data_IF_193181192675
#
_entry.id   IF_193181192675
#
_cell.length_a   1.000
_cell.length_b   1.000
_cell.length_c   1.000
_cell.angle_alpha   90.00
_cell.angle_beta   90.00
_cell.angle_gamma   90.00
#
_symmetry.space_group_name_H-M   'P 1'
#
loop_
_entity.id
_entity.type
_entity.pdbx_description
1 polymer ?
#
# COMPACT_ATOMS: atom_id res chain seq x y z
N UNK A 1 70.87 -32.25 56.17
CA UNK A 1 70.72 -31.40 55.31
C UNK A 1 70.21 -31.22 54.02
N UNK A 2 69.35 -32.26 54.08
CA UNK A 2 69.06 -32.54 52.37
C UNK A 2 67.70 -32.54 52.20
N UNK A 3 66.83 -31.94 52.73
CA UNK A 3 65.18 -32.08 52.49
C UNK A 3 64.96 -30.46 52.71
N UNK A 4 65.70 -29.61 52.20
CA UNK A 4 65.19 -28.29 51.87
C UNK A 4 65.71 -27.89 49.96
N UNK A 5 66.08 -28.85 49.58
CA UNK A 5 66.04 -28.37 48.13
C UNK A 5 65.27 -28.59 47.15
N UNK A 6 63.87 -29.52 47.63
CA UNK A 6 62.89 -29.99 47.08
C UNK A 6 61.90 -29.08 47.05
N UNK A 7 61.81 -28.37 47.61
CA UNK A 7 60.87 -27.53 48.36
C UNK A 7 61.06 -25.81 48.00
N UNK A 8 62.07 -25.47 46.53
CA UNK A 8 62.25 -24.65 45.94
C UNK A 8 61.53 -24.68 44.60
N UNK A 9 61.78 -26.22 43.98
CA UNK A 9 61.27 -26.25 42.56
C UNK A 9 59.69 -26.73 42.01
N UNK A 10 58.94 -26.57 43.16
CA UNK A 10 57.25 -26.47 43.43
C UNK A 10 56.53 -25.68 43.30
N UNK A 11 56.82 -24.62 43.72
CA UNK A 11 56.34 -22.83 44.00
C UNK A 11 56.08 -21.66 42.55
N UNK A 12 56.79 -22.42 41.64
CA UNK A 12 57.01 -21.15 40.47
C UNK A 12 56.10 -21.87 39.51
N UNK A 13 55.32 -22.26 39.28
CA UNK A 13 54.82 -23.40 38.05
C UNK A 13 53.36 -23.00 37.57
N UNK A 14 52.65 -22.42 38.77
CA UNK A 14 50.76 -22.60 38.81
C UNK A 14 50.58 -20.98 39.41
N UNK A 15 51.12 -20.40 38.78
CA UNK A 15 49.73 -19.44 38.85
C UNK A 15 48.77 -19.32 37.36
N UNK A 16 47.61 -19.12 37.75
CA UNK A 16 46.42 -19.70 37.15
C UNK A 16 46.30 -19.27 35.69
N UNK A 17 46.08 -20.04 35.01
CA UNK A 17 45.52 -19.95 33.30
C UNK A 17 44.19 -19.36 33.14
N UNK A 18 43.66 -19.70 34.22
CA UNK A 18 42.14 -19.40 34.56
C UNK A 18 41.35 -18.10 34.96
N UNK A 19 41.42 -17.05 35.03
CA UNK A 19 41.49 -15.73 34.77
C UNK A 19 41.65 -15.07 33.56
N UNK A 20 42.36 -15.84 32.59
CA UNK A 20 42.89 -14.94 30.71
C UNK A 20 41.19 -15.86 30.19
N UNK A 21 41.38 -17.05 30.41
CA UNK A 21 39.74 -17.46 29.88
C UNK A 21 38.12 -17.23 30.18
N UNK A 22 38.26 -16.55 31.41
CA UNK A 22 36.63 -15.80 31.69
C UNK A 22 36.61 -14.63 31.10
N UNK A 23 37.75 -13.59 31.20
CA UNK A 23 37.81 -12.54 29.87
C UNK A 23 37.43 -12.43 28.52
N UNK A 24 37.94 -13.61 27.82
CA UNK A 24 38.24 -13.74 26.26
C UNK A 24 36.71 -14.37 26.28
N UNK A 25 36.17 -15.15 27.31
CA UNK A 25 35.26 -15.87 26.48
C UNK A 25 33.88 -15.25 27.30
N UNK A 26 33.43 -14.23 28.16
CA UNK A 26 32.50 -13.88 28.75
C UNK A 26 32.49 -12.25 28.47
N UNK A 27 33.76 -11.67 28.98
CA UNK A 27 33.62 -10.10 28.54
C UNK A 27 33.52 -9.72 27.79
N UNK A 28 33.80 -10.04 26.76
CA UNK A 28 34.31 -9.64 25.43
C UNK A 28 33.34 -9.83 24.33
N UNK A 29 32.37 -10.86 24.34
CA UNK A 29 31.61 -10.57 24.01
C UNK A 29 29.65 -10.41 24.36
N UNK A 30 30.13 -10.27 25.74
CA UNK A 30 29.53 -9.11 26.63
C UNK A 30 29.13 -7.86 26.28
N UNK A 31 30.47 -7.23 26.07
CA UNK A 31 30.50 -5.73 26.13
C UNK A 31 29.95 -5.50 24.22
N UNK A 32 30.53 -6.45 23.28
CA UNK A 32 30.13 -6.68 22.20
C UNK A 32 28.56 -6.26 21.82
N UNK A 33 28.19 -7.49 22.42
CA UNK A 33 26.53 -7.78 22.02
C UNK A 33 25.66 -6.00 22.42
N UNK A 34 26.33 -6.02 24.07
CA UNK A 34 25.30 -4.54 24.32
C UNK A 34 25.77 -3.50 23.58
N UNK A 35 27.37 -3.07 23.00
CA UNK A 35 27.30 -1.87 22.29
C UNK A 35 26.54 -2.23 20.72
N UNK A 36 26.72 -3.14 20.32
CA UNK A 36 25.93 -3.66 19.06
C UNK A 36 24.13 -3.61 18.79
N UNK A 37 23.43 -4.04 20.11
CA UNK A 37 22.47 -3.51 20.14
C UNK A 37 21.64 -2.15 20.49
N UNK A 38 23.10 -1.13 21.49
CA UNK A 38 22.45 -0.27 21.35
C UNK A 38 23.10 0.73 20.31
N UNK A 39 24.19 0.75 19.39
CA UNK A 39 24.10 0.86 18.13
C UNK A 39 23.13 1.34 17.34
N UNK A 40 22.69 0.18 17.02
CA UNK A 40 21.90 -0.60 15.94
C UNK A 40 20.15 0.33 16.47
N UNK A 41 19.98 0.18 17.67
CA UNK A 41 18.91 0.67 18.00
C UNK A 41 18.19 2.53 17.19
N UNK A 42 19.42 2.67 17.17
CA UNK A 42 19.47 4.60 16.25
C UNK A 42 19.92 4.19 15.22
N UNK A 43 20.36 3.22 14.05
CA UNK A 43 19.84 3.15 12.92
C UNK A 43 19.11 2.90 12.76
N UNK A 44 18.04 3.38 11.42
CA UNK A 44 16.88 2.49 10.68
C UNK A 44 17.56 1.61 9.83
N UNK A 45 16.73 0.64 9.18
CA UNK A 45 16.86 -0.82 8.87
C UNK A 45 17.70 -0.62 7.47
N UNK A 46 17.00 0.71 6.64
CA UNK A 46 17.33 0.61 5.24
C UNK A 46 19.19 1.23 5.55
N UNK A 47 19.09 1.94 6.08
CA UNK A 47 20.81 2.16 6.48
C UNK A 47 21.65 1.45 7.24
N UNK A 48 21.82 0.28 7.61
CA UNK A 48 22.19 -0.67 7.90
C UNK A 48 22.60 -1.89 6.54
N UNK A 49 21.81 -1.48 5.89
CA UNK A 49 21.74 -2.32 4.51
C UNK A 49 22.42 -1.74 3.49
N UNK A 50 22.28 -0.32 3.34
CA UNK A 50 22.79 0.73 2.12
C UNK A 50 24.46 1.17 2.61
N UNK A 51 24.52 1.46 4.74
CA UNK A 51 25.25 1.68 4.60
C UNK A 51 26.19 1.18 5.80
N UNK A 52 26.47 -0.35 5.14
CA UNK A 52 27.15 -1.59 6.30
C UNK A 52 28.29 -0.91 6.50
N UNK A 53 29.30 -0.46 5.44
CA UNK A 53 30.39 -0.47 6.07
C UNK A 53 30.62 0.75 6.75
N UNK A 54 30.10 2.32 7.05
CA UNK A 54 29.79 3.09 7.44
C UNK A 54 30.33 2.71 8.98
N UNK A 55 28.43 1.98 9.22
CA UNK A 55 27.88 0.99 10.19
C UNK A 55 28.76 0.40 11.22
N UNK A 56 29.63 -0.74 10.15
CA UNK A 56 30.23 -1.18 10.37
C UNK A 56 31.41 -0.27 11.30
N UNK A 57 32.17 0.61 10.73
CA UNK A 57 32.88 1.47 11.41
C UNK A 57 32.51 2.16 12.38
N UNK A 58 31.77 2.60 12.71
CA UNK A 58 31.26 3.30 14.32
C UNK A 58 30.73 2.31 15.04
N UNK A 59 30.57 0.82 15.07
CA UNK A 59 30.57 0.10 16.07
C UNK A 59 31.95 -0.46 16.19
N UNK A 60 33.09 -0.21 15.39
CA UNK A 60 34.24 -0.56 16.38
C UNK A 60 34.82 0.14 17.03
N UNK A 61 34.32 1.86 16.45
CA UNK A 61 34.98 2.83 17.41
C UNK A 61 34.22 2.95 18.53
N UNK A 62 32.73 2.69 18.79
CA UNK A 62 31.86 2.62 20.28
C UNK A 62 32.77 1.24 20.65
N UNK A 63 32.68 0.22 20.31
CA UNK A 63 33.36 -1.02 21.18
C UNK A 63 34.37 -1.03 21.61
N UNK A 64 35.74 -0.34 21.20
CA UNK A 64 36.74 0.29 21.15
C UNK A 64 36.63 1.06 22.72
N UNK A 65 36.15 2.36 22.89
CA UNK A 65 36.01 3.32 23.87
C UNK A 65 35.53 2.22 24.64
N UNK A 66 34.57 1.77 24.53
CA UNK A 66 33.46 0.52 25.44
C UNK A 66 34.80 -0.11 26.68
N UNK A 67 35.65 -0.73 25.79
CA UNK A 67 37.21 -1.57 26.11
C UNK A 67 38.06 -1.13 26.80
N UNK A 68 38.12 0.14 26.49
CA UNK A 68 38.97 1.08 26.85
C UNK A 68 38.65 1.46 28.48
N UNK A 69 37.35 1.46 28.87
CA UNK A 69 36.64 2.02 30.09
C UNK A 69 37.24 0.54 31.00
N UNK A 70 37.45 -1.11 30.46
CA UNK A 70 37.63 -1.93 31.21
C UNK A 70 39.16 -2.13 30.67
N UNK A 71 40.41 -1.46 30.81
CA UNK A 71 41.54 -1.78 30.06
C UNK A 71 42.05 -2.75 29.09
N UNK A 72 41.18 -3.18 28.26
CA UNK A 72 40.98 -3.91 27.54
C UNK A 72 41.51 -3.41 26.25
N UNK A 73 42.68 -3.62 25.70
CA UNK A 73 43.21 -3.26 24.02
C UNK A 73 42.29 -4.37 22.90
N UNK A 74 41.86 -3.36 22.01
CA UNK A 74 41.43 -4.87 20.76
C UNK A 74 42.19 -3.87 19.55
N UNK A 75 42.60 -4.79 18.99
CA UNK A 75 43.47 -4.32 17.48
C UNK A 75 42.66 -4.51 16.30
N UNK A 76 41.94 -5.77 16.18
CA UNK A 76 41.06 -6.04 15.09
C UNK A 76 39.69 -6.71 15.62
N UNK A 77 38.64 -6.27 15.15
CA UNK A 77 37.19 -6.52 14.97
C UNK A 77 36.18 -6.57 13.72
N UNK A 78 36.24 -7.98 13.52
CA UNK A 78 35.15 -8.24 12.56
C UNK A 78 33.83 -8.80 12.56
N UNK A 79 32.83 -8.17 11.83
CA UNK A 79 31.68 -8.29 12.43
C UNK A 79 31.49 -9.50 11.52
N UNK A 80 31.02 -10.99 11.91
CA UNK A 80 30.81 -12.20 11.25
C UNK A 80 29.25 -11.98 10.60
N UNK A 81 28.60 -11.82 11.22
CA UNK A 81 26.95 -12.10 11.54
C UNK A 81 26.00 -11.58 11.62
N UNK A 82 25.42 -10.49 11.13
CA UNK A 82 24.51 -9.30 11.84
C UNK A 82 22.97 -9.91 11.38
N UNK A 83 22.50 -10.77 12.17
CA UNK A 83 21.27 -11.74 12.15
C UNK A 83 20.23 -10.65 12.03
N UNK A 84 19.22 -10.40 11.66
CA UNK A 84 18.03 -9.63 12.14
C UNK A 84 17.36 -10.23 12.57
N UNK A 85 16.63 -9.49 13.53
CA UNK A 85 15.45 -10.18 14.75
C UNK A 85 14.17 -10.34 13.71
N UNK A 86 13.51 -11.39 14.16
CA UNK A 86 12.02 -11.72 13.31
C UNK A 86 11.12 -10.68 13.36
N UNK A 87 11.02 -9.65 14.59
CA UNK A 87 10.36 -8.36 14.39
C UNK A 87 10.90 -7.36 14.46
N UNK A 88 11.88 -7.22 13.74
CA UNK A 88 12.60 -6.31 12.85
C UNK A 88 12.20 -6.29 11.36
N UNK A 89 12.70 -7.60 10.93
CA UNK A 89 11.91 -8.19 9.57
C UNK A 89 10.73 -7.52 9.07
N UNK A 90 9.93 -8.25 10.21
CA UNK A 90 8.52 -7.49 10.01
C UNK A 90 8.12 -6.22 10.54
N UNK A 91 9.00 -5.07 10.84
CA UNK A 91 8.57 -3.69 11.02
C UNK A 91 9.17 -2.98 9.76
N UNK A 92 9.95 -3.85 8.98
CA UNK A 92 10.39 -3.29 7.72
C UNK A 92 9.40 -3.66 6.63
N UNK A 93 8.53 -5.02 6.36
CA UNK A 93 8.09 -5.30 5.72
C UNK A 93 6.31 -4.32 5.85
N UNK A 94 5.92 -4.42 7.19
CA UNK A 94 5.04 -3.19 7.06
C UNK A 94 5.05 -1.97 7.19
N UNK A 95 6.32 -1.13 7.28
CA UNK A 95 6.95 -0.26 6.17
C UNK A 95 6.94 -0.09 4.95
N UNK A 96 6.88 -1.36 4.46
CA UNK A 96 7.24 -1.15 3.15
C UNK A 96 5.74 -0.76 2.44
N UNK A 97 5.05 -2.14 2.95
CA UNK A 97 3.39 -1.81 2.59
C UNK A 97 2.44 -0.74 3.55
N UNK A 98 2.85 -0.17 3.99
CA UNK A 98 2.23 1.41 4.19
C UNK A 98 2.54 1.96 3.12
N UNK A 99 4.27 2.13 3.34
CA UNK A 99 4.76 3.86 1.16
C UNK A 99 3.77 3.11 0.33
N UNK A 100 3.99 1.59 0.16
CA UNK A 100 2.68 1.29 -1.15
C UNK A 100 1.53 1.81 -1.02
N UNK A 101 1.29 1.38 -0.46
CA UNK A 101 -0.92 2.16 0.81
C UNK A 101 -0.63 3.22 0.08
N UNK A 102 0.30 4.13 0.74
CA UNK A 102 0.45 5.91 0.52
C UNK A 102 0.67 5.90 -0.49
N UNK A 103 1.58 5.27 -1.41
CA UNK A 103 1.58 5.51 -2.67
C UNK A 103 0.12 5.23 -3.55
N UNK A 104 -0.30 4.03 -3.64
CA UNK A 104 -1.46 3.65 -3.93
C UNK A 104 -2.85 4.64 -3.37
N UNK A 105 -2.61 5.39 -2.49
CA UNK A 105 -3.75 6.58 -1.89
C UNK A 105 -3.51 8.07 -3.16
N UNK A 106 -2.56 7.73 -2.84
CA UNK A 106 -2.21 9.22 -3.63
C UNK A 106 -2.76 9.15 -5.24
N UNK A 107 -1.89 8.36 -5.96
CA UNK A 107 -2.98 7.68 -7.25
C UNK A 107 -4.94 7.60 -7.13
N UNK A 108 -5.06 7.18 -6.28
CA UNK A 108 -6.49 7.28 -6.24
C UNK A 108 -7.05 8.38 -6.50
N UNK A 109 -6.73 8.96 -5.12
CA UNK A 109 -6.70 10.74 -5.02
C UNK A 109 -6.58 11.36 -6.43
N UNK A 110 -5.56 11.02 -6.90
CA UNK A 110 -5.28 11.77 -8.58
C UNK A 110 -6.08 11.26 -9.76
N UNK A 111 -6.37 10.05 -9.87
CA UNK A 111 -7.18 9.64 -10.80
C UNK A 111 -8.65 9.82 -10.43
N UNK A 112 -9.19 10.10 -9.26
CA UNK A 112 -10.01 10.91 -9.13
C UNK A 112 -10.60 11.81 -9.14
N UNK A 113 -9.47 12.86 -9.00
CA UNK A 113 -9.38 14.25 -9.43
C UNK A 113 -9.29 14.35 -11.12
N UNK A 114 -8.86 13.88 -11.77
CA UNK A 114 -8.31 13.42 -13.35
C UNK A 114 -10.00 13.50 -13.75
N UNK A 115 -10.89 12.49 -13.18
CA UNK A 115 -12.09 11.69 -13.77
C UNK A 115 -12.95 13.20 -13.49
N UNK A 116 -13.10 13.53 -11.82
CA UNK A 116 -13.62 15.07 -12.11
C UNK A 116 -13.75 15.66 -13.24
N UNK A 117 -12.38 15.96 -13.10
CA UNK A 117 -12.19 17.46 -14.23
C UNK A 117 -12.90 16.86 -15.65
N UNK A 118 -12.43 15.88 -15.98
CA UNK A 118 -12.47 15.58 -17.18
C UNK A 118 -14.34 15.36 -17.56
N UNK A 119 -14.88 15.04 -16.66
CA UNK A 119 -16.59 14.90 -16.28
C UNK A 119 -16.96 16.31 -16.40
N UNK A 120 -16.62 17.26 -15.69
CA UNK A 120 -16.63 19.00 -15.82
C UNK A 120 -16.61 19.40 -17.14
N UNK A 121 -15.30 18.70 -17.96
CA UNK A 121 -15.51 19.49 -18.91
C UNK A 121 -16.20 19.23 -19.81
N UNK A 122 -16.16 17.63 -20.03
CA UNK A 122 -17.55 16.91 -20.38
C UNK A 122 -18.65 17.47 -20.27
N UNK A 123 -19.01 17.72 -19.80
CA UNK A 123 -20.88 18.58 -19.57
C UNK A 123 -20.48 19.66 -19.68
N UNK A 124 -19.20 20.57 -19.82
CA UNK A 124 -19.28 21.87 -20.14
C UNK A 124 -19.73 21.87 -21.82
N UNK A 125 -18.39 20.84 -22.29
CA UNK A 125 -18.54 20.94 -24.24
C UNK A 125 -19.99 20.13 -24.39
N UNK A 126 -20.90 19.69 -23.75
CA UNK A 126 -21.81 19.15 -24.27
C UNK A 126 -22.89 20.13 -23.61
N UNK A 127 -23.36 20.98 -22.75
CA UNK A 127 -23.59 22.24 -22.74
C UNK A 127 -23.21 23.21 -23.22
N UNK A 128 -22.38 23.31 -24.21
CA UNK A 128 -22.25 24.48 -24.91
C UNK A 128 -22.31 23.98 -26.58
N UNK A 129 -22.30 23.00 -26.58
CA UNK A 129 -22.61 22.15 -28.07
C UNK A 129 -24.18 22.18 -28.01
N UNK A 130 -25.07 21.99 -26.87
CA UNK A 130 -26.43 22.20 -26.85
C UNK A 130 -27.20 23.73 -27.00
N UNK A 131 -26.47 24.56 -26.34
CA UNK A 131 -26.42 26.05 -26.62
C UNK A 131 -26.30 26.08 -27.95
N UNK A 132 -25.45 25.84 -29.03
CA UNK A 132 -24.82 26.16 -30.64
C UNK A 132 -26.01 25.56 -31.07
N UNK A 133 -26.31 24.30 -30.71
CA UNK A 133 -27.64 23.60 -31.50
C UNK A 133 -28.78 24.33 -31.38
N UNK A 134 -28.67 24.32 -30.13
CA UNK A 134 -30.47 25.22 -30.15
C UNK A 134 -30.44 26.71 -30.76
N UNK A 135 -29.56 27.29 -30.91
CA UNK A 135 -29.30 28.38 -31.35
C UNK A 135 -29.53 28.30 -32.93
N UNK A 136 -28.77 27.53 -33.61
CA UNK A 136 -28.96 27.35 -34.94
C UNK A 136 -29.97 27.00 -35.30
N UNK A 137 -30.75 25.73 -34.27
CA UNK A 137 -32.12 25.21 -34.51
C UNK A 137 -33.39 26.69 -34.16
N UNK A 138 -33.08 27.43 -33.78
CA UNK A 138 -34.09 28.66 -33.17
C UNK A 138 -34.02 29.69 -34.83
N UNK A 139 -32.86 29.61 -35.10
CA UNK A 139 -32.52 30.66 -36.41
C UNK A 139 -33.02 29.74 -38.09
N UNK A 140 -33.26 28.30 -37.83
CA UNK A 140 -33.32 27.45 -39.28
C UNK A 140 -34.68 26.37 -38.70
N UNK A 141 -34.80 26.23 -37.41
CA UNK A 141 -35.72 24.96 -37.12
C UNK A 141 -36.68 24.67 -37.26
N UNK A 142 -37.92 25.48 -37.77
CA UNK A 142 -39.38 25.16 -38.25
C UNK A 142 -39.53 24.23 -39.25
N UNK A 143 -38.52 23.90 -39.72
CA UNK A 143 -38.66 22.77 -40.57
C UNK A 143 -38.14 21.46 -40.44
N UNK A 144 -36.91 21.75 -39.64
CA UNK A 144 -35.93 20.72 -38.98
C UNK A 144 -37.15 19.41 -37.84
N UNK A 145 -37.77 20.63 -37.17
CA UNK A 145 -38.91 20.34 -35.89
C UNK A 145 -40.42 19.43 -36.74
N UNK A 146 -40.06 19.69 -37.94
CA UNK A 146 -41.12 19.07 -38.63
C UNK A 146 -41.31 17.96 -39.23
N UNK A 147 -40.25 17.99 -39.96
CA UNK A 147 -39.35 16.69 -40.48
C UNK A 147 -39.29 15.45 -39.03
N UNK A 148 -38.66 16.10 -38.57
CA UNK A 148 -38.50 14.76 -37.45
C UNK A 148 -39.79 14.38 -36.54
N UNK A 149 -40.69 15.45 -36.59
CA UNK A 149 -41.62 14.80 -36.49
C UNK A 149 -42.74 13.77 -36.54
N UNK A 150 -42.61 13.96 -38.28
CA UNK A 150 -42.98 13.04 -39.52
C UNK A 150 -42.12 11.56 -39.48
N UNK A 151 -40.94 11.97 -39.55
CA UNK A 151 -39.73 10.54 -39.55
C UNK A 151 -40.12 9.31 -37.68
N UNK A 152 -40.60 10.62 -36.72
CA UNK A 152 -40.86 9.88 -35.39
C UNK A 152 -42.51 9.33 -35.77
N UNK A 153 -43.36 9.68 -36.20
CA UNK A 153 -44.43 9.14 -36.54
C UNK A 153 -44.38 8.02 -37.25
N UNK A 154 -43.94 8.19 -38.47
CA UNK A 154 -43.73 6.70 -39.24
C UNK A 154 -43.18 5.89 -38.83
N UNK A 155 -42.53 6.07 -37.82
CA UNK A 155 -41.27 4.97 -36.85
C UNK A 155 -42.66 4.71 -35.83
N UNK A 156 -43.19 5.45 -35.29
CA UNK A 156 -44.10 4.81 -34.37
C UNK A 156 -45.54 4.68 -35.24
N UNK A 157 -46.29 4.74 -36.60
CA UNK A 157 -46.74 4.02 -36.97
C UNK A 157 -46.42 2.41 -37.71
N UNK A 158 -45.14 2.21 -37.76
CA UNK A 158 -44.69 1.49 -38.10
C UNK A 158 -44.46 0.13 -36.93
N UNK A 159 -44.08 0.92 -36.58
CA UNK A 159 -44.41 -0.24 -34.46
C UNK A 159 -45.51 -0.52 -33.94
N UNK A 160 -46.50 0.35 -34.69
CA UNK A 160 -47.91 0.09 -34.17
C UNK A 160 -48.72 -0.94 -35.00
N UNK A 161 -48.14 -0.98 -36.57
CA UNK A 161 -48.64 -1.89 -37.62
C UNK A 161 -48.37 -3.28 -37.23
N UNK A 162 -47.07 -3.27 -37.06
CA UNK A 162 -46.18 -4.51 -36.59
C UNK A 162 -46.97 -5.23 -35.39
N UNK A 163 -47.52 -4.60 -34.59
CA UNK A 163 -47.63 -5.05 -32.81
C UNK A 163 -49.48 -5.99 -33.11
N UNK A 164 -49.51 -7.20 -32.58
CA UNK A 164 -50.90 -7.63 -33.16
C UNK A 164 -52.03 -7.28 -31.83
N UNK A 165 -51.60 -6.25 -31.44
CA UNK A 165 -52.60 -6.18 -30.47
C UNK A 165 -53.51 -4.58 -30.53
N UNK A 166 -53.37 -4.34 -32.03
CA UNK A 166 -53.76 -2.31 -31.95
C UNK A 166 -55.43 -2.93 -33.06
N UNK A 167 -56.11 -2.13 -32.24
CA UNK A 167 -57.63 -2.45 -32.44
C UNK A 167 -57.60 -1.03 -33.43
N UNK A 168 -57.97 -0.76 -34.37
CA UNK A 168 -58.42 0.78 -34.89
C UNK A 168 -60.19 1.21 -34.47
N UNK A 169 -59.87 1.96 -33.62
CA UNK A 169 -61.66 2.82 -33.39
C UNK A 169 -61.59 3.47 -34.27
N UNK A 170 -62.92 3.23 -35.02
CA UNK A 170 -62.95 4.40 -36.13
C UNK A 170 -64.05 5.75 -35.19
N UNK A 171 -63.51 6.81 -35.31
CA UNK A 171 -64.28 8.11 -34.75
C UNK A 171 -65.37 8.08 -35.26
N UNK A 172 -66.54 7.84 -34.70
CA UNK A 172 -67.44 7.98 -35.09
C UNK A 172 -68.94 6.88 -34.59
N UNK A 173 -68.63 5.80 -33.92
CA UNK A 173 -69.71 4.60 -33.03
C UNK A 173 -69.54 4.34 -31.76
N UNK A 174 -70.83 4.87 -30.94
CA UNK A 174 -70.30 4.72 -29.67
C UNK A 174 -70.80 3.32 -29.49
N UNK A 175 -69.56 2.45 -29.34
CA UNK A 175 -70.29 1.07 -28.81
C UNK A 175 -70.30 0.67 -26.91
N UNK A 176 -71.29 0.38 -26.78
CA UNK A 176 -71.58 0.16 -25.55
C UNK A 176 -71.13 -1.20 -25.11
N UNK A 177 -70.02 -0.74 -24.17
CA UNK A 177 -69.20 -2.30 -23.34
C UNK A 177 -69.89 -2.80 -22.13
N UNK A 178 -70.88 -3.88 -22.84
CA UNK A 178 -71.27 -5.11 -21.79
C UNK A 178 -70.58 -6.02 -20.92
N UNK A 179 -70.22 -4.90 -19.86
CA UNK A 179 -69.61 -5.84 -18.80
C UNK A 179 -71.07 -6.97 -18.32
N UNK A 180 -71.00 -8.21 -18.48
CA UNK A 180 -71.62 -9.16 -17.83
C UNK A 180 -70.71 -10.69 -17.66
N UNK A 181 -70.79 -10.48 -16.06
CA UNK A 181 -71.17 -11.97 -15.82
C UNK A 181 -69.82 -12.77 -15.55
N UNK A 182 -69.09 -12.53 -14.40
CA UNK A 182 -68.15 -13.91 -14.09
C UNK A 182 -68.65 -14.01 -12.51
N UNK A 183 -69.22 -14.66 -11.46
CA UNK A 183 -69.65 -14.89 -10.25
C UNK A 183 -69.38 -16.16 -10.24
N UNK A 184 -68.87 -16.63 -9.19
CA UNK A 184 -68.18 -18.03 -8.56
C UNK A 184 -67.44 -18.75 -8.10
N UNK A 185 -67.33 -19.44 -6.71
CA UNK A 185 -67.54 -18.75 -5.86
C UNK A 185 -66.13 -19.75 -4.42
N UNK A 186 -66.39 -19.45 -3.34
CA UNK A 186 -65.34 -20.11 -2.68
C UNK A 186 -65.77 -21.75 -2.55
N UNK A 187 -64.02 -22.32 -2.31
CA UNK A 187 -64.32 -23.81 -1.60
C UNK A 187 -62.70 -23.77 -0.73
#
# INVERSE_FOLDING_TARGET
MEQNRQSKEANEKFAPEEKQSDYDERVIPSIANEVMKATIAQYNAESLLTQREQVSHEIREAIVQRAQQFNIVMEDIAITHLTYGKDFARAIEDKQVAQQDAERQKFIVEKAEQERQATVIRSEGEAEAAKMISEALKEHGSGLIEVRRIDAAKDIAENLSKSPNVMYLPNGQQMLLNVAGGARPQA
#
